data_IF_842565099967
#
_entry.id   IF_842565099967
#
_cell.length_a   1.000
_cell.length_b   1.000
_cell.length_c   1.000
_cell.angle_alpha   90.00
_cell.angle_beta   90.00
_cell.angle_gamma   90.00
#
_symmetry.space_group_name_H-M   'P 1'
#
loop_
_entity.id
_entity.type
_entity.pdbx_description
1 polymer ?
#
# COMPACT_ATOMS: atom_id res chain seq x y z
N UNK A 1 64.10 14.24 -8.17
CA UNK A 1 62.21 14.08 -7.91
C UNK A 1 62.33 14.67 -6.31
N UNK A 2 61.12 15.89 -6.22
CA UNK A 2 61.56 16.36 -4.94
C UNK A 2 60.29 15.46 -3.94
N UNK A 3 60.68 15.14 -2.50
CA UNK A 3 60.35 14.63 -1.89
C UNK A 3 58.55 15.13 -2.05
N UNK A 4 58.54 16.44 -1.99
CA UNK A 4 56.94 17.31 -1.89
C UNK A 4 56.26 16.83 -2.80
N UNK A 5 56.74 16.41 -3.93
CA UNK A 5 55.47 15.69 -5.39
C UNK A 5 54.94 14.46 -4.46
N UNK A 6 56.20 13.53 -3.81
CA UNK A 6 55.12 12.19 -3.17
C UNK A 6 54.13 12.49 -2.24
N UNK A 7 54.36 13.59 -1.16
CA UNK A 7 53.59 13.88 -0.48
C UNK A 7 52.04 14.22 -0.95
N UNK A 8 52.59 15.19 -2.23
CA UNK A 8 51.20 15.59 -2.86
C UNK A 8 50.44 14.55 -3.53
N UNK A 9 50.89 13.14 -4.11
CA UNK A 9 50.49 12.37 -4.62
C UNK A 9 49.90 11.30 -3.56
N UNK A 10 50.36 11.31 -2.66
CA UNK A 10 50.34 10.52 -1.24
C UNK A 10 48.78 11.06 -0.83
N UNK A 11 48.59 12.27 -0.49
CA UNK A 11 47.71 13.46 -0.28
C UNK A 11 46.89 13.12 -1.44
N UNK A 12 46.00 13.30 -1.69
CA UNK A 12 45.55 12.53 -3.66
C UNK A 12 44.67 11.55 -3.10
N UNK A 13 46.06 10.41 -3.29
CA UNK A 13 45.47 8.90 -2.99
C UNK A 13 44.51 8.85 -1.96
N UNK A 14 44.29 9.81 -0.81
CA UNK A 14 43.63 9.69 0.69
C UNK A 14 42.47 9.97 -0.04
N UNK A 15 42.05 10.86 -0.74
CA UNK A 15 40.85 11.17 -1.74
C UNK A 15 39.85 10.69 -2.59
N UNK A 16 40.23 9.24 -2.75
CA UNK A 16 39.52 8.29 -3.19
C UNK A 16 38.78 7.69 -2.20
N UNK A 17 37.75 8.29 -1.70
CA UNK A 17 37.07 7.75 -0.59
C UNK A 17 35.65 7.14 -1.51
N UNK A 18 35.89 5.69 -1.34
CA UNK A 18 34.81 5.02 -2.39
C UNK A 18 33.39 5.88 -1.74
N UNK A 19 32.46 6.10 -2.38
CA UNK A 19 31.76 6.42 -2.25
C UNK A 19 30.61 5.55 -2.47
N UNK A 20 30.09 4.96 -1.76
CA UNK A 20 29.45 3.30 -1.87
C UNK A 20 27.89 3.90 -2.17
N UNK A 21 27.12 3.97 -3.19
CA UNK A 21 26.11 4.36 -3.37
C UNK A 21 25.35 3.81 -2.54
N UNK A 22 24.00 4.30 -1.51
CA UNK A 22 22.93 3.25 -1.00
C UNK A 22 22.17 2.49 -2.07
N UNK A 23 22.20 1.05 -1.45
CA UNK A 23 21.52 0.46 -1.97
C UNK A 23 19.87 0.41 -2.25
N UNK A 24 19.31 0.08 -3.47
CA UNK A 24 17.86 0.60 -3.24
C UNK A 24 16.86 -0.79 -2.48
N UNK A 25 16.09 -0.32 -1.31
CA UNK A 25 15.69 -1.54 -0.64
C UNK A 25 13.96 -1.63 -1.01
N UNK A 26 13.63 -2.37 -1.38
CA UNK A 26 12.38 -2.84 -1.56
C UNK A 26 11.41 -3.32 -0.68
N UNK A 27 9.91 -2.99 -0.70
CA UNK A 27 9.30 -3.49 0.99
C UNK A 27 7.32 -3.52 0.42
N UNK A 28 7.29 -4.63 1.32
CA UNK A 28 6.05 -5.05 0.49
C UNK A 28 5.29 -5.00 1.97
N UNK A 29 4.12 -5.06 1.98
CA UNK A 29 2.76 -4.88 3.21
C UNK A 29 3.04 -6.17 3.25
N UNK A 30 3.04 -6.95 4.66
CA UNK A 30 2.36 -8.24 5.35
C UNK A 30 1.84 -7.56 6.80
N UNK A 31 0.88 -8.64 6.95
CA UNK A 31 -0.02 -8.91 7.88
C UNK A 31 -0.12 -10.66 8.55
N UNK A 32 -0.24 -10.84 9.67
CA UNK A 32 -0.60 -11.92 9.61
C UNK A 32 -2.26 -12.64 9.25
N UNK A 33 -2.39 -13.64 8.37
CA UNK A 33 -3.20 -14.32 7.71
C UNK A 33 -4.21 -13.99 8.69
N UNK A 34 -5.78 -14.10 8.34
CA UNK A 34 -6.35 -14.36 8.83
C UNK A 34 -6.90 -16.10 8.72
N UNK A 35 -7.23 -16.61 10.17
CA UNK A 35 -7.32 -18.00 10.19
C UNK A 35 -8.54 -18.08 8.66
N UNK A 36 -8.26 -19.23 7.39
CA UNK A 36 -9.07 -19.02 6.75
C UNK A 36 -10.70 -19.14 7.24
N UNK A 37 -11.50 -18.85 7.16
CA UNK A 37 -12.56 -19.07 7.66
C UNK A 37 -13.71 -19.70 6.18
N UNK A 38 -14.48 -20.74 6.45
CA UNK A 38 -15.07 -20.94 5.41
C UNK A 38 -16.39 -20.19 4.90
N UNK A 39 -16.41 -20.36 3.67
CA UNK A 39 -17.20 -19.20 2.77
C UNK A 39 -18.47 -19.47 3.21
N UNK A 40 -19.01 -18.08 3.79
CA UNK A 40 -20.54 -18.28 4.19
C UNK A 40 -21.46 -18.10 2.98
N UNK A 41 -21.15 -17.56 1.89
CA UNK A 41 -21.70 -17.18 0.89
C UNK A 41 -21.12 -17.82 -0.76
N UNK A 42 -22.70 -17.93 -1.49
CA UNK A 42 -22.54 -18.32 -2.79
C UNK A 42 -21.83 -17.02 -3.98
N UNK A 43 -21.52 -16.03 -3.36
CA UNK A 43 -21.07 -15.18 -3.78
C UNK A 43 -19.89 -15.21 -4.22
N UNK A 44 -19.11 -14.43 -5.71
CA UNK A 44 -18.02 -14.47 -6.46
C UNK A 44 -17.70 -12.49 -6.15
N UNK A 45 -16.57 -12.26 -5.66
CA UNK A 45 -16.13 -10.76 -5.74
C UNK A 45 -14.56 -11.46 -6.79
N UNK A 46 -15.14 -9.64 -8.04
CA UNK A 46 -14.09 -9.64 -8.91
C UNK A 46 -13.47 -8.50 -8.36
N UNK A 47 -12.23 -8.04 -8.30
CA UNK A 47 -11.06 -7.27 -7.61
C UNK A 47 -10.62 -6.41 -9.00
N UNK A 48 -11.26 -5.54 -9.45
CA UNK A 48 -10.44 -4.70 -10.50
C UNK A 48 -9.18 -3.27 -9.82
N UNK A 49 -8.29 -3.45 -11.05
CA UNK A 49 -7.40 -3.02 -10.95
C UNK A 49 -7.65 -1.28 -9.96
N UNK A 50 -7.17 -1.17 -9.14
CA UNK A 50 -7.34 0.03 -8.20
C UNK A 50 -6.63 1.09 -8.87
N UNK A 51 -7.03 2.38 -8.79
CA UNK A 51 -6.62 3.52 -9.21
C UNK A 51 -5.66 4.25 -8.41
N UNK A 52 -5.30 5.09 -8.25
CA UNK A 52 -4.67 6.09 -7.41
C UNK A 52 -4.33 7.58 -7.97
N UNK A 53 -4.65 8.43 -7.07
CA UNK A 53 -3.96 9.64 -7.12
C UNK A 53 -2.77 9.90 -7.65
N UNK A 54 -2.47 10.70 -8.71
CA UNK A 54 -1.22 11.04 -9.37
C UNK A 54 0.19 10.95 -8.62
N UNK A 55 0.22 11.27 -7.44
CA UNK A 55 1.39 11.36 -6.99
C UNK A 55 1.77 9.93 -5.93
N UNK A 56 0.82 9.00 -6.35
CA UNK A 56 0.79 7.63 -5.85
C UNK A 56 1.02 6.78 -6.77
N UNK A 57 1.37 6.99 -8.17
CA UNK A 57 1.33 6.62 -9.59
C UNK A 57 2.92 5.80 -9.40
N UNK A 58 3.90 5.82 -8.77
CA UNK A 58 5.20 5.79 -8.47
C UNK A 58 5.44 4.69 -6.89
N UNK A 59 6.41 4.02 -7.47
CA UNK A 59 6.99 2.66 -6.68
C UNK A 59 7.61 3.43 -5.33
N UNK A 60 7.67 4.51 -5.43
CA UNK A 60 8.68 5.50 -3.93
C UNK A 60 8.04 5.41 -2.83
N UNK A 61 8.44 4.94 -2.05
CA UNK A 61 7.73 5.61 -0.17
C UNK A 61 7.66 6.97 -0.17
N UNK A 62 6.57 7.57 -0.33
CA UNK A 62 5.95 8.96 -0.31
C UNK A 62 5.58 9.08 1.10
N UNK A 63 6.39 10.61 1.88
CA UNK A 63 6.17 11.19 3.10
C UNK A 63 6.06 12.82 3.05
N UNK A 64 4.97 13.42 3.94
CA UNK A 64 5.05 14.25 4.09
C UNK A 64 5.35 14.96 5.46
N UNK A 65 6.50 16.18 5.53
CA UNK A 65 7.18 16.74 6.03
C UNK A 65 6.15 18.34 6.53
N UNK A 66 5.64 18.32 5.90
CA UNK A 66 4.52 19.41 6.47
C UNK A 66 3.46 19.43 5.62
N UNK A 67 2.24 20.01 5.69
CA UNK A 67 0.93 20.19 5.27
C UNK A 67 1.50 20.26 3.69
N UNK A 68 2.44 21.32 2.99
CA UNK A 68 2.15 21.70 2.12
C UNK A 68 3.94 20.81 1.53
N UNK A 69 4.79 20.33 2.04
CA UNK A 69 5.74 19.33 0.99
C UNK A 69 5.83 18.09 1.59
N UNK A 70 5.77 17.35 0.35
CA UNK A 70 5.89 15.85 -0.41
C UNK A 70 7.36 15.67 -0.59
N UNK A 71 7.74 14.65 -0.11
CA UNK A 71 8.85 14.39 -0.19
C UNK A 71 8.54 12.23 -0.77
N UNK A 72 9.81 12.15 -1.61
CA UNK A 72 9.76 10.45 -1.84
C UNK A 72 10.70 10.08 -1.75
N UNK A 73 11.23 8.66 -0.94
CA UNK A 73 12.46 8.29 -0.88
C UNK A 73 13.16 8.21 -2.09
N UNK A 74 14.37 7.76 -2.20
CA UNK A 74 15.04 7.70 -3.21
C UNK A 74 15.93 6.21 -3.10
N UNK A 75 15.78 5.55 -2.06
CA UNK A 75 16.55 4.19 -2.04
C UNK A 75 15.55 3.12 -1.36
N UNK A 76 13.93 3.73 -1.28
CA UNK A 76 12.87 2.94 -0.33
C UNK A 76 12.47 2.88 -1.07
N UNK A 77 11.65 1.48 -1.46
CA UNK A 77 10.71 2.05 -2.49
C UNK A 77 9.41 0.64 -2.42
N UNK A 78 8.70 0.39 -2.70
CA UNK A 78 7.24 -0.57 -2.33
C UNK A 78 8.34 -1.66 -3.60
N UNK A 79 7.53 -2.93 -3.82
CA UNK A 79 7.58 -3.66 -4.73
C UNK A 79 7.13 -3.57 -5.71
N UNK A 80 6.05 -3.22 -5.69
CA UNK A 80 5.44 -2.64 -7.29
C UNK A 80 4.59 -1.05 -6.87
N UNK A 81 3.46 -0.27 -7.74
CA UNK A 81 2.78 0.67 -7.19
C UNK A 81 1.70 0.71 -6.19
N UNK A 82 1.47 1.66 -5.23
CA UNK A 82 0.67 1.52 -4.53
C UNK A 82 -0.61 0.59 -4.54
N UNK A 83 -1.04 1.65 -5.55
CA UNK A 83 -2.61 1.00 -6.45
C UNK A 83 -2.21 -0.38 -6.29
N UNK A 84 -1.59 -1.04 -7.34
CA UNK A 84 -1.14 -2.68 -7.47
C UNK A 84 -1.22 -3.22 -6.60
N UNK A 85 -0.27 -3.06 -5.49
CA UNK A 85 -0.10 -3.19 -4.07
C UNK A 85 -1.15 -3.73 -3.66
N UNK A 86 -2.00 -2.90 -3.34
CA UNK A 86 -3.48 -2.42 -2.58
C UNK A 86 -4.36 -3.08 -3.01
N UNK A 87 -4.45 -3.42 -4.63
CA UNK A 87 -4.89 -4.40 -5.43
C UNK A 87 -4.95 -6.01 -5.05
N UNK A 88 -3.48 -6.27 -4.90
CA UNK A 88 -3.10 -7.55 -4.72
C UNK A 88 -3.30 -8.24 -3.50
N UNK A 89 -3.33 -7.33 -2.55
CA UNK A 89 -3.19 -7.77 -1.00
C UNK A 89 -4.64 -7.47 -0.53
N UNK A 90 -5.56 -6.91 -1.32
CA UNK A 90 -7.02 -6.62 -1.80
C UNK A 90 -7.60 -8.08 -1.61
N UNK A 91 -6.98 -8.58 -2.81
CA UNK A 91 -7.55 -10.11 -3.19
C UNK A 91 -6.62 -11.30 -1.89
N UNK A 92 -5.74 -11.12 -1.85
CA UNK A 92 -5.66 -12.29 -0.61
C UNK A 92 -6.24 -11.83 0.53
N UNK A 93 -6.54 -10.55 1.27
CA UNK A 93 -7.14 -10.53 2.29
C UNK A 93 -8.54 -11.12 1.68
N UNK A 94 -9.21 -10.84 0.59
CA UNK A 94 -10.76 -11.61 0.47
C UNK A 94 -11.19 -12.71 0.30
N UNK A 95 -9.78 -13.66 -0.48
CA UNK A 95 -9.72 -14.62 -0.36
C UNK A 95 -9.57 -15.55 1.02
N UNK A 96 -8.98 -15.06 2.02
CA UNK A 96 -9.03 -15.64 3.17
C UNK A 96 -10.17 -15.21 3.75
N UNK A 97 -10.92 -14.18 3.95
CA UNK A 97 -11.99 -13.53 4.58
C UNK A 97 -13.46 -14.36 4.70
N UNK A 98 -13.43 -15.15 4.22
CA UNK A 98 -14.30 -16.14 4.18
C UNK A 98 -15.88 -15.60 3.44
N UNK A 99 -15.69 -14.34 3.18
CA UNK A 99 -17.07 -13.49 2.69
C UNK A 99 -17.22 -13.90 1.22
N UNK A 100 -16.67 -14.12 0.39
CA UNK A 100 -16.70 -14.52 -0.84
C UNK A 100 -16.58 -16.03 -1.68
N UNK A 101 -17.03 -16.65 -1.99
CA UNK A 101 -17.12 -18.25 -2.56
C UNK A 101 -15.85 -18.37 -3.06
N UNK A 102 -15.18 -17.24 -4.15
CA UNK A 102 -14.03 -17.06 -4.84
C UNK A 102 -14.06 -15.57 -5.32
N UNK A 103 -12.61 -15.61 -5.40
CA UNK A 103 -11.93 -14.27 -5.65
C UNK A 103 -11.04 -14.25 -6.31
N UNK A 104 -11.58 -13.41 -7.66
CA UNK A 104 -10.59 -13.36 -8.68
C UNK A 104 -9.95 -11.53 -9.19
N UNK A 105 -8.71 -11.51 -9.66
CA UNK A 105 -8.53 -10.58 -10.19
C UNK A 105 -8.58 -10.12 -12.07
N UNK A 106 -9.03 -11.44 -12.51
CA UNK A 106 -9.61 -11.61 -13.64
C UNK A 106 -10.98 -12.04 -13.52
N UNK A 107 -11.77 -11.54 -14.59
CA UNK A 107 -13.30 -11.80 -14.55
C UNK A 107 -13.28 -13.10 -15.22
N UNK A 108 -13.48 -14.44 -15.24
CA UNK A 108 -14.09 -15.36 -16.25
C UNK A 108 -15.23 -15.00 -16.82
N UNK A 109 -15.34 -14.80 -18.30
CA UNK A 109 -16.30 -14.17 -18.87
C UNK A 109 -17.77 -15.06 -18.88
N UNK A 110 -18.65 -14.16 -18.16
CA UNK A 110 -20.15 -14.63 -18.27
C UNK A 110 -20.30 -15.12 -16.39
N UNK A 111 -19.68 -15.15 -15.37
CA UNK A 111 -19.85 -14.99 -14.08
C UNK A 111 -20.73 -13.89 -13.50
N UNK A 112 -21.72 -14.51 -12.96
CA UNK A 112 -22.83 -13.35 -11.91
C UNK A 112 -21.65 -13.06 -10.89
N UNK A 113 -21.09 -11.71 -11.04
CA UNK A 113 -19.95 -11.30 -9.80
C UNK A 113 -20.20 -9.73 -8.86
N UNK A 114 -19.86 -9.98 -7.87
CA UNK A 114 -19.61 -8.38 -7.15
C UNK A 114 -18.10 -7.84 -7.87
N UNK A 115 -18.21 -6.25 -8.40
CA UNK A 115 -16.74 -6.42 -8.77
C UNK A 115 -16.73 -5.41 -7.83
N UNK A 116 -15.23 -5.03 -7.34
CA UNK A 116 -14.72 -4.33 -6.20
C UNK A 116 -13.97 -3.47 -6.82
N UNK A 117 -14.12 -2.03 -7.09
CA UNK A 117 -13.01 -0.84 -7.53
C UNK A 117 -12.43 0.08 -6.28
N UNK A 118 -11.31 0.43 -6.15
CA UNK A 118 -10.62 1.28 -5.06
C UNK A 118 -10.01 2.16 -6.08
N UNK A 119 -10.16 3.46 -5.27
CA UNK A 119 -9.43 4.85 -5.76
C UNK A 119 -8.70 4.56 -4.58
N UNK A 120 -7.15 4.75 -4.43
CA UNK A 120 -6.12 5.13 -3.33
C UNK A 120 -5.89 7.17 -3.48
N UNK A 121 -6.11 7.65 -2.27
CA UNK A 121 -6.65 8.79 -2.19
C UNK A 121 -5.27 9.48 -1.26
N UNK A 122 -4.72 8.56 -0.30
CA UNK A 122 -3.68 8.93 0.26
C UNK A 122 -3.08 7.00 1.05
N UNK A 123 -1.86 7.87 0.63
CA UNK A 123 -0.82 6.48 1.17
C UNK A 123 0.40 6.56 1.92
N UNK A 124 0.74 7.58 2.94
CA UNK A 124 1.78 8.13 2.93
C UNK A 124 2.37 8.29 4.79
N UNK A 125 3.45 8.36 4.70
CA UNK A 125 4.06 8.29 6.15
C UNK A 125 3.58 10.34 6.65
N UNK A 126 3.28 10.79 7.49
CA UNK A 126 3.12 12.00 7.93
C UNK A 126 4.00 11.96 9.35
N UNK A 127 5.30 13.03 8.79
CA UNK A 127 6.33 13.79 9.81
C UNK A 127 6.46 15.12 10.03
N UNK A 128 5.53 15.63 10.71
CA UNK A 128 5.28 16.90 11.10
C UNK A 128 4.70 17.45 12.47
N UNK A 129 4.42 18.60 12.78
CA UNK A 129 3.79 18.88 13.81
C UNK A 129 4.01 17.95 14.72
N UNK A 130 4.70 17.19 15.40
CA UNK A 130 4.93 16.50 16.22
C UNK A 130 4.37 15.36 16.19
N UNK A 131 3.57 15.05 15.24
CA UNK A 131 2.94 13.62 14.79
C UNK A 131 4.14 12.82 13.88
N UNK A 132 3.88 11.48 14.49
CA UNK A 132 4.84 10.15 13.50
C UNK A 132 3.76 9.36 13.49
N UNK A 133 3.23 9.64 12.20
CA UNK A 133 1.80 8.51 12.08
C UNK A 133 1.78 8.00 10.17
N UNK A 134 1.06 7.06 10.02
CA UNK A 134 1.24 7.25 8.06
C UNK A 134 -1.04 6.97 8.46
N UNK A 135 -0.65 7.73 6.82
CA UNK A 135 -2.47 7.85 6.82
C UNK A 135 -2.42 7.18 5.62
N UNK A 136 -3.61 6.65 5.20
CA UNK A 136 -4.65 5.94 4.14
C UNK A 136 -5.68 6.23 4.10
N UNK A 137 -6.00 6.70 3.04
CA UNK A 137 -7.38 7.13 2.37
C UNK A 137 -7.78 6.29 1.22
N UNK A 138 -9.16 5.14 1.21
CA UNK A 138 -9.21 4.86 -0.12
C UNK A 138 -10.65 4.90 -0.31
N UNK A 139 -10.85 5.14 -1.37
CA UNK A 139 -12.58 5.16 -1.98
C UNK A 139 -12.71 4.00 -2.64
N UNK A 140 -14.12 3.03 -2.49
CA UNK A 140 -13.86 2.09 -2.69
C UNK A 140 -15.39 2.19 -3.46
N UNK A 141 -15.64 1.32 -4.45
CA UNK A 141 -17.14 1.22 -5.26
C UNK A 141 -17.11 -0.36 -5.45
N UNK A 142 -18.42 -0.67 -4.71
CA UNK A 142 -18.83 -2.34 -5.02
C UNK A 142 -20.28 -2.03 -5.90
N UNK A 143 -20.21 -2.70 -7.00
CA UNK A 143 -21.09 -2.92 -8.10
C UNK A 143 -21.60 -4.35 -8.65
N UNK A 144 -23.17 -4.85 -8.46
CA UNK A 144 -23.53 -5.46 -8.82
C UNK A 144 -23.37 -5.89 -10.43
N UNK A 145 -22.81 -6.91 -10.93
CA UNK A 145 -22.78 -6.76 -12.49
C UNK A 145 -23.70 -7.27 -13.43
N UNK A 146 -24.59 -7.94 -12.48
CA UNK A 146 -26.53 -8.24 -13.22
C UNK A 146 -26.74 -6.67 -13.32
N UNK A 147 -26.79 -6.19 -12.32
CA UNK A 147 -27.61 -4.93 -11.71
C UNK A 147 -26.95 -3.39 -12.33
N UNK A 148 -25.37 -3.64 -12.83
CA UNK A 148 -24.71 -1.97 -13.15
C UNK A 148 -24.44 -1.08 -12.32
N UNK A 149 -25.22 -1.19 -11.28
CA UNK A 149 -25.62 -0.18 -10.24
C UNK A 149 -24.51 -0.33 -8.85
N UNK A 150 -24.39 0.65 -8.34
CA UNK A 150 -23.04 1.37 -7.18
C UNK A 150 -24.13 0.35 -5.83
N UNK A 151 -23.74 -1.07 -4.96
CA UNK A 151 -24.24 -1.16 -4.18
C UNK A 151 -23.47 -0.54 -2.93
N UNK A 152 -22.38 -0.15 -2.89
CA UNK A 152 -21.64 0.60 -1.88
C UNK A 152 -20.60 1.77 -2.56
N UNK A 153 -20.49 2.99 -2.00
CA UNK A 153 -19.54 3.95 -2.65
C UNK A 153 -19.27 4.23 -1.38
N UNK A 154 -18.03 4.29 -0.65
CA UNK A 154 -17.65 4.41 0.78
C UNK A 154 -16.26 4.67 0.67
N UNK A 155 -15.55 5.91 1.46
CA UNK A 155 -13.90 5.97 1.48
C UNK A 155 -14.04 6.02 2.81
N UNK A 156 -12.77 5.10 3.19
CA UNK A 156 -12.46 4.71 4.26
C UNK A 156 -11.37 4.84 4.43
N UNK A 157 -10.96 5.66 5.50
CA UNK A 157 -9.34 6.55 6.62
C UNK A 157 -9.17 6.12 7.62
N UNK A 158 -7.88 5.72 7.20
CA UNK A 158 -7.01 5.03 8.61
C UNK A 158 -5.52 6.09 9.26
N UNK A 159 -5.38 6.21 10.37
CA UNK A 159 -4.40 6.82 10.86
C UNK A 159 -3.78 6.01 11.95
N UNK A 160 -2.80 5.11 11.75
CA UNK A 160 -1.76 4.95 12.24
C UNK A 160 -0.88 5.33 13.05
N UNK A 161 -0.51 5.07 14.15
CA UNK A 161 0.71 6.18 14.93
C UNK A 161 2.13 4.80 14.72
N UNK A 162 3.44 5.35 14.04
CA UNK A 162 4.30 4.78 13.93
C UNK A 162 4.99 4.50 15.09
N UNK A 163 5.57 3.17 15.97
CA UNK A 163 5.90 2.95 17.10
C UNK A 163 7.77 3.19 16.95
N UNK A 164 8.14 3.65 16.27
CA UNK A 164 10.21 3.96 16.19
C UNK A 164 9.89 4.21 15.24
N UNK A 165 11.10 4.67 14.72
CA UNK A 165 12.40 5.66 13.55
C UNK A 165 12.50 4.70 12.11
N UNK A 166 12.68 3.84 12.58
CA UNK A 166 13.11 2.80 11.38
C UNK A 166 12.07 2.30 10.25
N UNK A 167 12.34 2.12 8.48
CA UNK A 167 11.28 1.85 7.85
C UNK A 167 10.78 0.68 7.89
N UNK A 168 11.42 -0.29 8.48
CA UNK A 168 10.31 -1.42 9.10
C UNK A 168 9.38 -1.18 10.03
N UNK A 169 9.13 -0.11 10.67
CA UNK A 169 8.46 0.68 11.63
C UNK A 169 6.99 1.26 10.64
N UNK A 170 7.77 1.78 9.70
CA UNK A 170 6.87 3.00 8.90
C UNK A 170 6.01 1.24 8.29
N UNK A 171 6.77 0.31 7.60
CA UNK A 171 6.11 -0.35 7.04
C UNK A 171 5.34 -1.39 7.66
N UNK A 172 5.82 -1.25 8.80
CA UNK A 172 4.28 -2.23 9.85
C UNK A 172 3.16 -1.62 10.28
N UNK A 173 3.10 -0.51 10.33
CA UNK A 173 1.95 0.60 10.18
C UNK A 173 1.32 1.23 9.17
N UNK A 174 2.24 0.70 7.91
CA UNK A 174 1.50 1.14 6.78
C UNK A 174 0.42 -0.21 6.68
N UNK A 175 0.95 -1.63 7.00
CA UNK A 175 0.27 -2.83 6.79
C UNK A 175 -0.89 -3.01 7.86
N UNK A 176 -0.65 -2.52 8.78
CA UNK A 176 -1.51 -2.35 9.75
C UNK A 176 -2.49 -1.11 9.65
N UNK A 177 -2.51 -0.51 9.23
CA UNK A 177 -3.38 0.34 8.37
C UNK A 177 -4.16 0.25 7.45
N UNK A 178 -3.79 -0.80 6.18
CA UNK A 178 -4.57 -1.37 5.10
C UNK A 178 -4.88 -2.39 5.94
N UNK A 179 -4.82 -3.29 6.30
CA UNK A 179 -5.15 -4.29 7.24
C UNK A 179 -6.90 -3.52 7.69
N UNK A 180 -6.97 -2.26 8.74
CA UNK A 180 -7.83 -2.01 9.12
C UNK A 180 -8.77 -1.27 8.20
N UNK A 181 -8.24 -0.79 6.98
CA UNK A 181 -8.99 -0.19 6.32
C UNK A 181 -9.80 -1.38 5.58
N UNK A 182 -9.22 -2.14 5.02
CA UNK A 182 -10.05 -4.13 4.29
C UNK A 182 -11.20 -4.89 5.66
N UNK A 183 -10.31 -4.57 6.93
CA UNK A 183 -11.35 -5.20 8.05
C UNK A 183 -12.81 -4.04 7.84
N UNK A 184 -12.44 -2.40 8.27
CA UNK A 184 -13.89 -1.97 8.00
C UNK A 184 -14.25 -2.32 6.55
N UNK A 185 -14.10 -2.11 5.09
CA UNK A 185 -14.99 -2.41 4.21
C UNK A 185 -15.48 -3.57 4.45
N UNK A 186 -15.00 -4.87 4.94
CA UNK A 186 -15.75 -6.21 5.32
C UNK A 186 -16.99 -6.20 6.08
N UNK A 187 -16.82 -4.90 6.80
CA UNK A 187 -17.82 -4.65 7.80
C UNK A 187 -19.00 -4.06 6.61
N UNK A 188 -18.80 -3.22 6.18
CA UNK A 188 -19.45 -2.58 5.20
C UNK A 188 -20.82 -3.64 4.57
N UNK A 189 -19.59 -4.22 3.86
CA UNK A 189 -20.08 -5.15 2.80
C UNK A 189 -20.77 -6.39 3.25
N UNK A 190 -20.27 -6.84 4.57
CA UNK A 190 -21.28 -7.76 5.41
C UNK A 190 -22.62 -7.79 5.35
N UNK A 191 -22.81 -5.95 6.27
CA UNK A 191 -23.91 -5.35 6.43
C UNK A 191 -24.71 -5.15 5.36
N UNK A 192 -24.08 -4.88 3.38
CA UNK A 192 -25.01 -5.22 2.69
C UNK A 192 -25.49 -6.40 1.97
N UNK A 193 -24.62 -7.32 2.59
CA UNK A 193 -24.78 -8.94 2.21
C UNK A 193 -25.98 -9.31 2.46
N UNK A 194 -25.94 -9.34 3.95
CA UNK A 194 -27.18 -9.58 4.66
C UNK A 194 -28.21 -9.29 4.46
N UNK A 195 -28.66 -8.29 4.28
CA UNK A 195 -30.23 -7.39 3.16
C UNK A 195 -30.81 -7.84 2.33
#
# INVERSE_FOLDING_TARGET
MSSKLLYIFLAFALFIGCCKMPETRYFTLEWQELAQSKASGGNVLHIQNFDAAPMLKYDKIMYKISPYEVKYDNFRRWVMTPNSLLTHKAAEYYKSSGLFASVFLDVPRGMDSFSLFGRVNHFEEINYGGEHKVFISINFELTNFAEREPLLNTTIDKEVPIAGHTIEDIVSAMSRATRLVFDDLTKEMNNLLQQ
#
